data_IF_326063071591
#
_entry.id   IF_326063071591
#
_cell.length_a   1.000
_cell.length_b   1.000
_cell.length_c   1.000
_cell.angle_alpha   90.00
_cell.angle_beta   90.00
_cell.angle_gamma   90.00
#
_symmetry.space_group_name_H-M   'P 1'
#
loop_
_entity.id
_entity.type
_entity.pdbx_description
1 polymer ?
#
# COMPACT_ATOMS: atom_id res chain seq x y z
N UNK A 1 22.12 -3.20 22.84
CA UNK A 1 20.83 -2.16 22.10
C UNK A 1 21.13 -1.20 21.87
N UNK A 2 20.76 -0.28 22.74
CA UNK A 2 20.21 1.14 22.94
C UNK A 2 22.14 2.05 23.02
N UNK A 3 22.81 1.52 23.57
CA UNK A 3 24.18 1.67 23.66
C UNK A 3 25.34 0.95 22.28
N UNK A 4 24.75 0.22 21.33
CA UNK A 4 25.41 0.07 20.69
C UNK A 4 24.67 0.78 19.09
N UNK A 5 23.16 1.74 19.83
CA UNK A 5 23.08 2.27 18.34
C UNK A 5 23.52 3.61 18.72
N UNK A 6 23.87 3.83 19.77
CA UNK A 6 24.81 5.32 20.15
C UNK A 6 26.08 5.22 19.54
N UNK A 7 26.97 3.96 19.46
CA UNK A 7 28.14 4.02 18.93
C UNK A 7 28.03 4.72 17.03
N UNK A 8 27.11 4.43 16.58
CA UNK A 8 26.93 3.84 15.19
C UNK A 8 26.19 5.08 14.66
N UNK A 9 25.13 6.25 15.31
CA UNK A 9 24.39 7.18 15.48
C UNK A 9 24.48 7.75 16.49
N UNK A 10 24.54 9.31 15.59
CA UNK A 10 24.23 10.59 16.87
C UNK A 10 22.26 10.78 16.72
N UNK A 11 21.74 10.09 17.81
CA UNK A 11 20.23 10.38 17.63
C UNK A 11 20.05 11.41 18.75
N UNK A 12 19.17 12.59 18.15
CA UNK A 12 19.24 13.99 18.32
C UNK A 12 17.48 14.12 17.92
N UNK A 13 17.05 15.46 18.52
CA UNK A 13 15.56 15.68 18.18
C UNK A 13 16.11 16.39 16.81
N UNK A 14 16.72 16.75 16.10
CA UNK A 14 17.21 17.27 14.99
C UNK A 14 16.96 15.96 13.67
N UNK A 15 17.34 14.26 14.10
CA UNK A 15 17.52 13.34 13.00
C UNK A 15 16.15 13.18 12.68
N UNK A 16 15.31 13.71 13.58
CA UNK A 16 13.43 13.81 12.69
C UNK A 16 12.53 14.60 12.09
N UNK A 17 13.90 15.19 11.58
CA UNK A 17 13.44 16.10 10.46
C UNK A 17 12.97 15.75 9.36
N UNK A 18 13.50 14.70 8.75
CA UNK A 18 12.81 14.03 7.85
C UNK A 18 11.18 13.45 8.02
N UNK A 19 10.92 13.33 9.01
CA UNK A 19 9.62 12.91 9.48
C UNK A 19 8.78 14.44 10.19
N UNK A 20 9.31 15.18 10.06
CA UNK A 20 8.10 16.22 9.86
C UNK A 20 8.10 17.20 9.10
N UNK A 21 8.82 17.16 7.72
CA UNK A 21 8.88 16.81 6.35
C UNK A 21 7.49 16.49 5.60
N UNK A 22 7.72 14.87 6.02
CA UNK A 22 6.72 14.22 5.65
C UNK A 22 5.57 14.50 5.90
N UNK A 23 4.95 14.81 7.42
CA UNK A 23 3.76 15.36 8.10
C UNK A 23 3.70 16.30 7.79
N UNK A 24 4.58 17.53 7.28
CA UNK A 24 4.28 18.97 7.31
C UNK A 24 3.47 18.68 5.67
N UNK A 25 4.19 18.21 4.63
CA UNK A 25 3.94 17.92 3.76
C UNK A 25 2.06 17.45 3.04
N UNK A 26 2.00 15.95 3.88
CA UNK A 26 0.92 15.13 4.34
C UNK A 26 -0.71 16.53 4.59
N UNK A 27 0.14 17.47 5.81
CA UNK A 27 -1.21 18.34 6.11
C UNK A 27 -1.57 19.50 5.41
N UNK A 28 -0.64 19.44 4.21
CA UNK A 28 -0.29 20.74 3.10
C UNK A 28 -1.32 19.68 1.60
N UNK A 29 -1.70 18.80 2.01
CA UNK A 29 -2.35 18.05 1.07
C UNK A 29 -1.48 17.80 -0.34
N UNK A 30 0.12 17.77 -0.14
CA UNK A 30 0.84 17.58 -1.23
C UNK A 30 0.82 15.80 -1.68
N UNK A 31 0.54 15.80 -3.02
CA UNK A 31 0.68 14.59 -3.16
C UNK A 31 1.88 13.64 -2.55
N UNK A 32 1.30 11.94 -2.57
CA UNK A 32 2.03 11.28 -1.87
C UNK A 32 3.56 11.16 -2.16
N UNK A 33 3.63 10.95 -3.50
CA UNK A 33 4.71 10.37 -4.04
C UNK A 33 6.07 11.37 -4.06
N UNK A 34 5.34 12.51 -3.92
CA UNK A 34 6.18 14.01 -3.47
C UNK A 34 6.41 13.92 -2.14
N UNK A 35 5.79 13.62 -1.62
CA UNK A 35 6.06 14.08 0.49
C UNK A 35 7.31 12.75 0.60
N UNK A 36 6.67 11.50 -0.19
CA UNK A 36 7.98 10.54 0.50
C UNK A 36 9.58 10.59 -0.71
N UNK A 37 9.66 11.50 -1.78
CA UNK A 37 10.73 11.60 -2.12
C UNK A 37 11.39 12.75 -1.63
N UNK A 38 10.36 13.90 -1.16
CA UNK A 38 11.20 14.70 -0.20
C UNK A 38 11.28 14.37 1.09
N UNK A 39 10.73 13.58 1.58
CA UNK A 39 11.03 12.45 2.78
C UNK A 39 12.58 11.87 2.80
N UNK A 40 12.84 10.81 1.81
CA UNK A 40 13.65 10.38 1.20
C UNK A 40 14.92 11.58 1.06
N UNK A 41 15.45 12.18 0.28
CA UNK A 41 16.06 13.77 0.31
C UNK A 41 16.38 14.06 1.24
N UNK A 42 15.33 14.33 2.42
CA UNK A 42 15.39 15.02 3.15
C UNK A 42 16.55 14.30 4.71
N UNK A 43 15.95 13.02 4.55
CA UNK A 43 17.00 11.32 5.60
C UNK A 43 18.45 11.98 4.68
N UNK A 44 18.39 11.48 3.52
CA UNK A 44 19.97 11.64 3.04
C UNK A 44 20.79 12.74 3.43
N UNK A 45 20.02 13.88 2.94
CA UNK A 45 20.65 15.31 3.96
C UNK A 45 20.91 14.91 4.99
N UNK A 46 20.37 14.58 6.46
CA UNK A 46 20.34 14.34 7.68
C UNK A 46 21.78 13.44 7.77
N UNK A 47 21.14 12.46 6.93
CA UNK A 47 22.32 11.21 7.18
C UNK A 47 24.09 11.84 6.82
N UNK A 48 24.03 12.88 5.62
CA UNK A 48 25.39 13.84 5.55
C UNK A 48 26.10 14.38 6.25
N UNK A 49 25.07 15.41 7.01
CA UNK A 49 25.31 16.35 8.01
C UNK A 49 25.21 15.89 9.69
N UNK A 50 24.90 15.00 9.75
CA UNK A 50 24.36 14.16 11.41
C UNK A 50 25.01 12.81 11.51
N UNK A 51 25.06 12.53 10.96
CA UNK A 51 25.65 10.94 10.86
C UNK A 51 27.07 10.29 9.84
N UNK A 52 27.70 11.21 9.23
CA UNK A 52 28.96 11.26 8.33
C UNK A 52 30.05 9.50 8.98
N UNK A 53 30.31 9.27 10.17
CA UNK A 53 30.67 8.39 10.36
C UNK A 53 30.22 6.84 9.63
N UNK A 54 28.54 6.71 9.74
CA UNK A 54 27.81 5.60 9.64
C UNK A 54 27.88 5.71 8.19
N UNK A 55 27.50 6.54 7.23
CA UNK A 55 27.75 6.80 5.86
C UNK A 55 29.06 5.92 5.83
N UNK A 56 30.04 6.70 6.08
CA UNK A 56 31.61 6.15 5.81
C UNK A 56 31.90 4.50 5.73
N UNK A 57 31.46 4.15 6.82
CA UNK A 57 31.06 2.87 7.55
C UNK A 57 30.93 1.92 6.93
N UNK A 58 29.43 2.46 6.04
CA UNK A 58 28.83 1.59 5.23
C UNK A 58 29.26 1.17 4.07
N UNK A 59 29.80 2.77 3.52
CA UNK A 59 30.29 2.79 2.07
C UNK A 59 31.71 1.62 1.84
N UNK A 60 32.90 2.22 3.30
CA UNK A 60 33.72 1.14 2.96
C UNK A 60 34.85 1.04 2.63
N UNK A 61 34.30 2.24 1.52
CA UNK A 61 35.31 2.44 0.58
C UNK A 61 36.64 4.07 0.83
N UNK A 62 38.18 3.58 1.15
CA UNK A 62 38.15 4.56 1.68
C UNK A 62 39.33 5.35 0.05
N UNK A 63 39.37 4.97 -0.73
CA UNK A 63 39.46 5.53 -2.10
C UNK A 63 39.26 6.63 -2.30
N UNK A 64 38.04 7.57 -2.12
CA UNK A 64 37.40 8.12 -2.41
C UNK A 64 37.26 9.35 -1.80
N UNK A 65 37.21 10.13 -2.28
CA UNK A 65 36.89 11.51 -1.42
C UNK A 65 35.58 12.07 -0.83
N UNK A 66 35.82 12.91 0.76
CA UNK A 66 34.29 12.63 1.45
C UNK A 66 33.29 12.73 0.78
N UNK A 67 33.06 13.75 0.14
CA UNK A 67 31.58 14.76 -0.81
C UNK A 67 31.62 12.77 -1.57
N UNK A 68 32.31 12.06 -2.27
CA UNK A 68 32.14 11.18 -3.25
C UNK A 68 31.38 9.73 -2.30
N UNK A 69 32.11 10.13 -0.82
CA UNK A 69 32.18 8.64 -0.24
C UNK A 69 30.00 9.30 0.47
N UNK A 70 30.01 10.55 0.93
CA UNK A 70 28.82 10.68 1.08
C UNK A 70 27.91 10.74 0.33
N UNK A 71 27.77 11.51 -1.23
CA UNK A 71 26.73 10.75 -2.04
C UNK A 71 26.73 9.44 -2.53
N UNK A 72 27.39 8.22 -2.20
CA UNK A 72 27.31 7.35 -2.64
C UNK A 72 26.52 6.64 -1.53
N UNK A 73 27.01 7.10 -0.58
CA UNK A 73 26.45 6.12 0.63
C UNK A 73 24.89 6.71 0.82
N UNK A 74 24.54 7.85 0.67
CA UNK A 74 23.02 8.19 0.55
C UNK A 74 22.46 7.52 -0.61
N UNK A 75 23.38 7.27 -1.89
CA UNK A 75 22.60 6.75 -3.01
C UNK A 75 22.36 5.19 -2.91
N UNK A 76 22.96 4.68 -2.06
CA UNK A 76 23.12 3.11 -1.95
C UNK A 76 22.74 2.70 -0.80
N UNK A 77 22.53 2.99 -0.05
CA UNK A 77 21.03 3.25 0.89
C UNK A 77 19.79 3.59 0.24
N UNK A 78 19.31 4.24 -0.52
CA UNK A 78 18.09 4.63 -1.31
C UNK A 78 17.94 3.29 -2.20
N UNK A 79 18.85 3.13 -3.13
CA UNK A 79 18.94 2.04 -4.01
C UNK A 79 19.20 0.45 -3.44
N UNK A 80 19.95 0.72 -2.59
CA UNK A 80 20.24 -1.40 -2.42
C UNK A 80 19.78 -1.35 -0.95
N UNK A 81 19.67 -0.18 -0.27
CA UNK A 81 18.69 -0.12 1.56
C UNK A 81 20.62 -0.59 2.30
N UNK A 82 20.00 0.08 3.28
CA UNK A 82 21.33 0.13 4.50
C UNK A 82 21.64 -1.13 5.10
N UNK A 83 22.31 -1.39 5.18
CA UNK A 83 23.30 -2.38 6.15
C UNK A 83 23.92 -2.14 7.08
N UNK A 84 23.36 -2.51 8.56
CA UNK A 84 23.81 -2.53 9.93
C UNK A 84 24.91 -3.30 10.04
N UNK A 85 26.40 -3.14 10.67
CA UNK A 85 27.20 -4.05 11.44
C UNK A 85 27.76 -3.61 12.55
N UNK A 86 26.89 -4.22 13.41
CA UNK A 86 26.91 -3.70 15.07
C UNK A 86 27.74 -4.96 15.89
N UNK A 87 28.16 -5.92 15.42
CA UNK A 87 27.90 -7.01 16.03
C UNK A 87 26.74 -7.65 16.84
N UNK A 88 26.04 -7.29 16.69
CA UNK A 88 24.68 -7.55 17.32
C UNK A 88 23.85 -7.95 16.54
N UNK A 89 23.30 -9.16 16.16
CA UNK A 89 22.59 -9.48 14.88
C UNK A 89 21.04 -9.15 15.06
N UNK A 90 20.35 -8.65 16.27
CA UNK A 90 18.78 -8.34 16.26
C UNK A 90 19.10 -7.08 16.37
N UNK A 91 19.99 -6.27 16.54
CA UNK A 91 20.19 -5.26 16.25
C UNK A 91 20.14 -4.75 14.48
N UNK A 92 21.24 -5.42 14.12
CA UNK A 92 21.83 -5.66 12.66
C UNK A 92 20.69 -6.21 11.92
N UNK A 93 19.55 -7.09 12.02
CA UNK A 93 17.94 -6.85 11.61
C UNK A 93 17.39 -6.42 11.91
N UNK A 94 17.47 -5.43 12.27
CA UNK A 94 16.39 -4.08 12.81
C UNK A 94 16.69 -2.95 12.12
N UNK A 95 17.96 -2.38 11.52
CA UNK A 95 18.69 -1.35 10.99
C UNK A 95 18.85 -1.24 9.70
N UNK A 96 19.03 -2.46 9.07
CA UNK A 96 19.27 -3.32 7.85
C UNK A 96 18.01 -3.44 6.67
N UNK A 97 18.27 -2.40 5.99
CA UNK A 97 16.76 -2.49 5.09
C UNK A 97 16.97 -2.84 3.48
N UNK A 98 15.83 -2.74 2.73
CA UNK A 98 16.35 -3.62 0.97
C UNK A 98 16.29 -2.37 0.00
N UNK A 99 16.21 -1.69 0.55
CA UNK A 99 15.64 0.11 -0.31
C UNK A 99 15.01 -0.14 -1.66
N UNK A 100 15.46 0.55 -2.03
CA UNK A 100 14.27 0.49 -3.60
C UNK A 100 14.52 -0.94 -4.59
N UNK A 101 15.64 -0.97 -4.31
CA UNK A 101 16.09 -3.01 -4.59
C UNK A 101 15.06 -4.14 -4.31
N UNK A 102 14.66 -4.02 -2.88
CA UNK A 102 13.53 -5.04 -2.14
C UNK A 102 12.16 -4.70 -2.86
N UNK A 103 11.98 -3.39 -3.40
CA UNK A 103 10.73 -3.18 -3.83
C UNK A 103 10.40 -3.75 -5.44
N UNK A 104 11.66 -4.17 -5.57
CA UNK A 104 11.44 -4.82 -7.72
C UNK A 104 10.49 -5.39 -7.81
N UNK A 105 10.51 -6.80 -7.17
CA UNK A 105 9.71 -7.68 -7.28
C UNK A 105 7.75 -7.57 -7.66
N UNK A 106 7.83 -6.40 -5.88
CA UNK A 106 6.22 -6.01 -5.99
C UNK A 106 6.09 -4.90 -7.48
N UNK A 107 6.97 -3.92 -7.42
CA UNK A 107 6.99 -3.61 -8.75
C UNK A 107 7.06 -3.91 -10.10
N UNK A 108 7.52 -4.62 -10.32
CA UNK A 108 7.24 -6.20 -11.32
C UNK A 108 5.72 -6.65 -11.81
N UNK A 109 5.32 -7.35 -10.36
CA UNK A 109 3.82 -7.72 -10.11
C UNK A 109 3.09 -6.72 -10.20
N UNK A 110 2.66 -5.63 -10.45
CA UNK A 110 2.13 -4.19 -10.03
C UNK A 110 1.38 -3.99 -12.10
N UNK A 111 3.23 -3.87 -12.46
CA UNK A 111 3.28 -3.59 -13.75
C UNK A 111 2.62 -4.33 -14.57
N UNK A 112 3.14 -6.05 -14.06
CA UNK A 112 2.44 -6.86 -14.99
C UNK A 112 0.94 -7.36 -14.85
N UNK A 113 0.71 -6.85 -13.46
CA UNK A 113 -0.93 -6.81 -13.37
C UNK A 113 -1.88 -6.44 -13.62
N UNK A 114 -0.84 -4.71 -13.93
CA UNK A 114 -1.56 -3.72 -14.37
C UNK A 114 -2.06 -3.55 -16.01
N UNK A 115 -1.08 -4.04 -17.13
CA UNK A 115 -0.86 -4.67 -18.06
C UNK A 115 -2.01 -5.28 -18.61
N UNK A 116 -1.98 -6.40 -17.78
CA UNK A 116 -3.34 -7.69 -18.09
C UNK A 116 -4.41 -7.15 -17.89
N UNK A 117 -5.15 -6.35 -16.68
CA UNK A 117 -5.99 -5.87 -15.95
C UNK A 117 -6.22 -4.68 -17.57
N UNK A 118 -5.53 -4.23 -17.67
CA UNK A 118 -5.58 -2.95 -18.78
C UNK A 118 -6.48 -3.68 -20.19
N UNK A 119 -5.69 -4.73 -20.75
CA UNK A 119 -5.96 -5.21 -21.83
C UNK A 119 -7.25 -5.89 -21.42
N UNK A 120 -7.61 -6.52 -20.16
CA UNK A 120 -8.67 -7.21 -20.32
C UNK A 120 -9.68 -6.70 -19.92
N UNK A 121 -9.60 -5.01 -19.55
CA UNK A 121 -10.97 -4.29 -19.31
C UNK A 121 -11.30 -3.76 -21.03
N UNK A 122 -10.22 -3.77 -21.87
CA UNK A 122 -9.79 -3.10 -23.08
C UNK A 122 -10.90 -3.95 -24.08
N UNK A 123 -10.54 -5.54 -23.76
CA UNK A 123 -11.41 -6.28 -24.70
C UNK A 123 -12.53 -6.93 -24.13
N UNK A 124 -13.23 -6.00 -22.51
CA UNK A 124 -14.50 -6.25 -22.51
C UNK A 124 -14.94 -7.42 -21.74
N UNK A 125 -13.71 -8.51 -21.53
CA UNK A 125 -13.54 -9.40 -21.00
C UNK A 125 -14.31 -9.41 -19.44
N UNK A 126 -13.52 -8.49 -18.89
CA UNK A 126 -13.54 -8.15 -17.35
C UNK A 126 -14.55 -7.89 -17.34
N UNK A 127 -16.24 -6.63 -18.29
CA UNK A 127 -17.70 -6.91 -17.91
C UNK A 127 -17.93 -8.31 -17.81
N UNK A 128 -18.57 -9.28 -18.78
CA UNK A 128 -19.08 -10.19 -18.99
C UNK A 128 -18.22 -11.00 -17.94
N UNK A 129 -17.35 -11.19 -17.13
CA UNK A 129 -17.10 -12.22 -16.28
C UNK A 129 -18.17 -11.51 -15.13
N UNK A 130 -18.09 -10.45 -14.91
CA UNK A 130 -18.87 -9.56 -13.75
C UNK A 130 -20.47 -9.30 -13.94
N UNK A 131 -21.52 -9.54 -15.44
CA UNK A 131 -22.24 -9.25 -15.64
C UNK A 131 -23.36 -10.38 -15.02
N UNK A 132 -22.97 -12.10 -14.79
CA UNK A 132 -23.53 -12.72 -13.98
C UNK A 132 -23.93 -12.48 -12.85
N UNK A 133 -22.95 -11.77 -12.12
CA UNK A 133 -22.62 -11.35 -10.43
C UNK A 133 -23.78 -9.92 -10.13
N UNK A 134 -23.57 -9.06 -11.01
CA UNK A 134 -24.76 -7.91 -10.92
C UNK A 134 -25.94 -8.12 -10.77
N UNK A 135 -26.31 -9.20 -11.95
CA UNK A 135 -27.74 -10.00 -12.17
C UNK A 135 -28.42 -10.70 -10.83
N UNK A 136 -27.70 -10.77 -10.05
CA UNK A 136 -28.22 -11.45 -8.84
C UNK A 136 -28.45 -10.62 -8.01
N UNK A 137 -28.21 -9.28 -7.81
CA UNK A 137 -28.54 -8.38 -6.71
C UNK A 137 -29.90 -7.67 -6.92
N UNK A 138 -30.95 -8.41 -5.99
CA UNK A 138 -32.04 -8.20 -6.31
C UNK A 138 -32.34 -7.10 -5.01
N UNK A 139 -31.82 -6.46 -4.31
CA UNK A 139 -32.16 -5.50 -3.24
C UNK A 139 -30.93 -4.61 -3.13
N UNK A 140 -31.34 -3.46 -2.72
CA UNK A 140 -29.92 -2.55 -2.33
C UNK A 140 -28.89 -2.86 -1.03
N UNK A 141 -29.76 -3.89 -0.59
CA UNK A 141 -28.62 -4.97 0.59
C UNK A 141 -27.97 -5.75 0.00
N UNK A 142 -28.44 -6.47 -1.00
CA UNK A 142 -27.88 -7.43 -2.27
C UNK A 142 -27.16 -6.99 -2.67
N UNK A 143 -27.49 -5.51 -3.95
CA UNK A 143 -25.67 -4.64 -4.19
C UNK A 143 -25.30 -4.55 -3.21
N UNK A 144 -25.23 -4.20 -2.24
CA UNK A 144 -23.67 -4.09 -1.51
C UNK A 144 -23.06 -5.37 -1.18
N UNK A 145 -23.68 -6.39 -0.84
CA UNK A 145 -23.18 -7.83 -0.36
C UNK A 145 -22.29 -8.07 -1.81
N UNK A 146 -23.53 -8.46 -3.19
CA UNK A 146 -22.49 -8.49 -3.94
C UNK A 146 -21.37 -7.79 -4.27
N UNK A 147 -21.32 -6.53 -4.17
CA UNK A 147 -20.31 -5.86 -4.84
C UNK A 147 -18.70 -6.44 -3.54
N UNK A 148 -19.19 -6.71 -2.64
CA UNK A 148 -18.74 -6.60 -1.11
C UNK A 148 -17.77 -8.57 -1.49
N UNK A 149 -18.69 -9.35 -2.18
CA UNK A 149 -18.19 -10.26 -2.57
C UNK A 149 -17.43 -10.47 -3.74
N UNK A 150 -17.92 -10.03 -4.85
CA UNK A 150 -17.16 -9.64 -5.82
C UNK A 150 -16.13 -8.90 -5.55
N UNK A 151 -15.71 -8.34 -5.10
CA UNK A 151 -14.65 -7.55 -4.37
C UNK A 151 -13.28 -8.24 -3.76
N UNK A 152 -13.96 -8.78 -2.91
CA UNK A 152 -13.01 -9.78 -2.33
C UNK A 152 -12.52 -11.19 -3.20
N UNK A 153 -13.49 -11.48 -4.01
CA UNK A 153 -13.25 -12.78 -4.98
C UNK A 153 -12.05 -12.12 -6.37
N UNK A 154 -12.60 -11.19 -6.55
CA UNK A 154 -11.51 -10.43 -7.47
C UNK A 154 -9.89 -10.40 -6.85
N UNK A 155 -9.46 -10.05 -5.69
CA UNK A 155 -8.44 -10.03 -4.95
C UNK A 155 -7.80 -11.49 -4.96
N UNK A 156 -8.83 -12.47 -4.47
CA UNK A 156 -8.84 -13.74 -4.62
C UNK A 156 -7.61 -14.37 -5.92
N UNK A 157 -8.00 -13.83 -7.19
CA UNK A 157 -7.98 -14.30 -8.06
C UNK A 157 -6.98 -13.18 -8.95
N UNK A 158 -6.91 -11.76 -8.65
CA UNK A 158 -5.61 -10.88 -9.59
C UNK A 158 -4.71 -10.27 -8.59
N UNK A 159 -3.40 -10.31 -9.48
CA UNK A 159 -2.12 -10.28 -8.52
C UNK A 159 -1.95 -8.54 -8.49
N UNK A 160 -3.13 -7.90 -8.03
CA UNK A 160 -3.43 -6.19 -7.97
C UNK A 160 -4.47 -5.65 -7.56
N UNK A 161 -4.64 -5.03 -6.04
CA UNK A 161 -5.75 -4.97 -5.95
C UNK A 161 -6.14 -3.85 -7.08
N UNK A 162 -5.55 -2.86 -7.42
CA UNK A 162 -6.58 -1.96 -8.17
C UNK A 162 -7.12 -2.51 -8.93
N UNK A 163 -6.90 -4.02 -9.60
CA UNK A 163 -8.08 -4.55 -9.92
C UNK A 163 -9.43 -4.70 -9.45
N UNK A 164 -9.28 -4.84 -8.90
CA UNK A 164 -10.68 -5.17 -7.38
C UNK A 164 -11.56 -3.98 -7.48
N UNK A 165 -10.69 -2.41 -6.86
CA UNK A 165 -11.55 -1.63 -6.43
C UNK A 165 -11.57 -1.15 -8.28
N UNK A 166 -11.50 -0.92 -9.31
CA UNK A 166 -11.56 -0.40 -10.49
C UNK A 166 -12.61 -0.88 -11.01
N UNK A 167 -12.20 -2.53 -11.52
CA UNK A 167 -13.63 -3.55 -11.92
C UNK A 167 -14.69 -3.64 -11.66
N UNK A 168 -14.76 -3.77 -10.17
CA UNK A 168 -16.01 -3.87 -9.02
C UNK A 168 -16.65 -2.55 -8.89
N UNK A 169 -16.17 -1.22 -9.06
CA UNK A 169 -16.70 -0.04 -8.99
C UNK A 169 -17.26 0.21 -10.47
N UNK A 170 -16.63 -0.23 -11.82
CA UNK A 170 -17.23 0.23 -12.58
C UNK A 170 -18.39 -0.51 -12.95
N UNK A 171 -18.33 -1.88 -12.67
CA UNK A 171 -19.82 -2.68 -13.02
C UNK A 171 -20.89 -2.47 -11.84
N UNK A 172 -20.88 -2.33 -10.92
CA UNK A 172 -21.57 -1.76 -9.93
C UNK A 172 -21.83 -0.12 -10.08
N UNK A 173 -21.12 0.41 -10.51
CA UNK A 173 -21.58 1.85 -10.37
C UNK A 173 -23.53 2.21 -10.90
N UNK A 174 -23.27 1.13 -11.97
CA UNK A 174 -24.59 1.71 -12.90
C UNK A 174 -25.65 0.60 -12.39
N UNK A 175 -25.83 -0.25 -11.40
CA UNK A 175 -26.59 -1.04 -10.62
C UNK A 175 -26.85 -0.11 -9.17
N UNK A 176 -26.02 0.29 -8.94
CA UNK A 176 -26.40 1.29 -7.21
C UNK A 176 -27.08 2.50 -8.02
N UNK A 177 -26.88 3.36 -9.45
CA UNK A 177 -27.48 4.21 -9.80
C UNK A 177 -29.37 3.63 -9.91
N UNK A 178 -29.32 2.64 -10.39
CA UNK A 178 -30.67 2.00 -10.87
C UNK A 178 -31.61 1.89 -9.79
N UNK A 179 -31.01 1.49 -8.47
CA UNK A 179 -31.23 1.87 -7.20
C UNK A 179 -31.91 2.54 -6.36
N UNK A 180 -30.98 3.99 -7.08
CA UNK A 180 -31.02 5.55 -6.11
C UNK A 180 -30.12 5.24 -4.95
N UNK A 181 -29.05 4.17 -5.03
CA UNK A 181 -27.87 4.46 -3.89
C UNK A 181 -27.19 5.22 -4.00
N UNK A 182 -26.58 6.22 -3.01
CA UNK A 182 -25.55 6.77 -3.35
C UNK A 182 -24.14 6.25 -3.83
N UNK A 183 -23.04 7.75 -4.37
CA UNK A 183 -21.82 6.64 -4.94
C UNK A 183 -21.10 6.55 -3.96
N UNK A 184 -21.63 7.51 -3.24
CA UNK A 184 -20.23 7.03 -1.32
C UNK A 184 -20.30 5.48 -0.70
N UNK A 185 -22.19 4.94 -0.94
CA UNK A 185 -21.78 3.67 -0.57
C UNK A 185 -20.97 2.39 -1.32
N UNK A 186 -21.37 2.86 -2.26
CA UNK A 186 -20.50 1.78 -3.56
C UNK A 186 -18.74 1.95 -3.20
N UNK A 187 -18.18 3.36 -3.30
CA UNK A 187 -16.94 3.36 -2.82
C UNK A 187 -16.36 2.94 -1.14
N UNK A 188 -17.50 3.40 -0.29
CA UNK A 188 -17.45 2.56 1.14
C UNK A 188 -17.09 1.17 1.20
N UNK A 189 -18.32 0.72 0.27
CA UNK A 189 -18.68 -0.98 0.37
C UNK A 189 -17.06 -1.17 -0.06
N UNK A 190 -16.66 -1.13 -1.32
CA UNK A 190 -15.01 -1.30 -1.92
C UNK A 190 -14.01 -1.12 -0.72
N UNK A 191 -13.31 0.17 -0.60
CA UNK A 191 -13.24 0.04 0.48
C UNK A 191 -12.85 -0.70 1.85
N UNK A 192 -13.97 -1.26 2.33
CA UNK A 192 -14.29 -1.99 2.82
C UNK A 192 -13.81 -3.50 3.21
N UNK A 193 -14.17 -3.90 1.77
CA UNK A 193 -13.74 -4.77 1.04
C UNK A 193 -12.55 -5.22 0.48
N UNK A 194 -12.34 -4.68 -0.80
CA UNK A 194 -11.38 -5.22 -1.58
C UNK A 194 -9.87 -4.38 -0.93
N UNK A 195 -10.08 -3.22 -0.75
CA UNK A 195 -8.73 -2.45 -0.42
C UNK A 195 -8.25 -3.61 1.20
N UNK A 196 -8.98 -3.66 2.13
CA UNK A 196 -8.52 -4.43 3.04
C UNK A 196 -7.95 -5.85 2.97
N UNK A 197 -8.87 -6.34 2.02
CA UNK A 197 -8.33 -8.27 1.73
C UNK A 197 -7.50 -7.96 1.18
N UNK A 198 -7.04 -7.04 0.42
CA UNK A 198 -5.62 -7.52 -0.87
C UNK A 198 -4.02 -8.16 0.07
N UNK A 199 -4.09 -7.38 1.45
CA UNK A 199 -2.92 -7.86 1.78
C UNK A 199 -3.02 -9.48 2.42
N UNK A 200 -4.34 -9.93 2.31
CA UNK A 200 -4.67 -11.57 2.61
C UNK A 200 -4.39 -12.42 1.91
N UNK A 201 -3.81 -11.76 0.24
CA UNK A 201 -3.63 -12.73 -0.77
C UNK A 201 -2.32 -12.82 -1.36
N UNK A 202 -1.66 -13.80 -1.23
CA UNK A 202 0.24 -13.72 -1.32
C UNK A 202 0.68 -13.04 -2.68
N UNK A 203 -0.54 -13.37 -3.56
CA UNK A 203 0.04 -13.30 -4.76
C UNK A 203 -0.69 -11.37 -5.40
N UNK A 204 -1.33 -10.90 -4.65
CA UNK A 204 -1.52 -9.63 -4.53
C UNK A 204 -0.31 -8.76 -4.19
N UNK A 205 -0.60 -7.41 -5.05
CA UNK A 205 0.77 -6.49 -4.52
C UNK A 205 0.67 -6.29 -3.19
N UNK A 206 0.02 -5.94 -2.17
CA UNK A 206 -0.20 -5.77 -1.04
C UNK A 206 0.42 -6.76 -0.20
N UNK A 207 -0.42 -7.87 -0.58
CA UNK A 207 0.45 -9.42 0.46
C UNK A 207 1.68 -9.69 0.09
N UNK A 208 2.27 -9.06 -1.20
CA UNK A 208 3.76 -9.41 -1.64
C UNK A 208 4.38 -8.50 -0.58
N UNK A 209 4.08 -6.62 -0.85
CA UNK A 209 4.44 -5.76 0.21
C UNK A 209 4.89 -5.89 1.52
N UNK A 210 3.25 -6.42 2.24
CA UNK A 210 3.44 -6.79 3.51
C UNK A 210 4.42 -7.59 3.97
N UNK A 211 4.53 -8.66 2.93
CA UNK A 211 5.42 -10.01 3.20
C UNK A 211 6.73 -9.61 3.18
N UNK A 212 7.23 -8.98 2.34
CA UNK A 212 8.56 -8.28 2.13
C UNK A 212 8.84 -7.36 3.11
N UNK A 213 7.93 -6.61 3.80
CA UNK A 213 8.55 -6.09 4.65
C UNK A 213 8.27 -6.42 6.16
N UNK A 214 7.72 -7.29 6.65
CA UNK A 214 7.39 -8.15 7.50
C UNK A 214 8.35 -9.47 7.82
N UNK A 215 9.31 -10.05 6.56
CA UNK A 215 10.17 -10.57 6.67
C UNK A 215 9.41 -12.30 6.29
N UNK A 216 8.01 -12.35 7.02
CA UNK A 216 7.36 -13.80 6.86
C UNK A 216 6.77 -13.71 5.78
N UNK A 217 6.16 -14.99 5.73
CA UNK A 217 4.87 -15.02 4.17
C UNK A 217 3.63 -14.68 4.64
N UNK A 218 2.64 -14.60 3.57
CA UNK A 218 1.13 -13.76 3.55
C UNK A 218 0.73 -14.65 4.53
N UNK A 219 1.10 -16.02 4.57
CA UNK A 219 -0.12 -17.33 5.47
C UNK A 219 0.49 -17.30 7.01
N UNK A 220 1.80 -16.52 7.04
CA UNK A 220 1.93 -16.21 8.63
C UNK A 220 1.42 -15.27 9.12
N UNK A 221 1.50 -14.37 8.71
CA UNK A 221 0.54 -12.91 9.25
C UNK A 221 -0.91 -12.67 9.26
N UNK A 222 -1.20 -13.56 8.08
CA UNK A 222 -2.99 -13.60 7.83
C UNK A 222 -3.95 -13.44 8.96
N UNK A 223 -3.15 -14.76 10.14
CA UNK A 223 -4.44 -14.63 11.32
C UNK A 223 -4.27 -13.34 11.70
N UNK A 224 -3.39 -12.57 12.30
CA UNK A 224 -2.79 -11.54 12.55
C UNK A 224 -3.59 -10.36 12.18
N UNK A 225 -4.07 -10.21 10.85
CA UNK A 225 -4.57 -8.89 10.13
C UNK A 225 -5.87 -8.83 10.73
N UNK A 226 -6.39 -8.69 12.16
CA UNK A 226 -7.37 -8.30 12.80
C UNK A 226 -8.14 -8.01 11.69
N UNK A 227 -8.10 -6.48 11.93
CA UNK A 227 -8.06 -5.59 11.06
C UNK A 227 -8.72 -5.98 9.55
N UNK A 228 -8.28 -6.54 8.46
CA UNK A 228 -8.24 -7.06 7.38
C UNK A 228 -9.47 -7.32 7.20
N UNK A 229 -9.67 -8.50 8.56
CA UNK A 229 -10.70 -10.00 8.24
C UNK A 229 -12.13 -9.22 9.65
N UNK A 230 -11.96 -8.34 10.38
CA UNK A 230 -12.86 -7.80 10.91
C UNK A 230 -13.76 -6.84 10.18
N UNK A 231 -13.10 -5.71 8.94
CA UNK A 231 -13.76 -4.70 8.73
C UNK A 231 -15.12 -5.37 7.65
N UNK A 232 -14.43 -6.34 6.78
CA UNK A 232 -15.49 -6.84 5.61
C UNK A 232 -16.48 -7.69 6.59
N UNK A 233 -16.68 -7.99 7.47
CA UNK A 233 -17.69 -8.62 7.90
C UNK A 233 -18.10 -7.74 8.60
N UNK A 234 -17.80 -6.83 9.33
CA UNK A 234 -18.49 -5.50 10.10
C UNK A 234 -19.35 -4.69 8.64
N UNK A 235 -18.73 -4.25 6.99
CA UNK A 235 -19.20 -4.24 6.20
C UNK A 235 -20.73 -5.00 5.59
N UNK A 236 -20.43 -6.32 5.74
CA UNK A 236 -21.49 -7.03 5.40
C UNK A 236 -22.67 -7.32 6.31
N UNK A 237 -22.42 -7.26 7.80
CA UNK A 237 -23.37 -6.45 8.82
C UNK A 237 -24.05 -5.21 8.35
N UNK A 238 -23.59 -4.26 8.32
CA UNK A 238 -24.38 -2.95 8.23
C UNK A 238 -24.91 -2.97 6.75
N UNK A 239 -24.43 -3.62 5.68
CA UNK A 239 -25.21 -4.33 4.32
C UNK A 239 -26.99 -5.06 4.53
N UNK A 240 -26.12 -6.10 5.70
CA UNK A 240 -27.46 -7.51 5.69
C UNK A 240 -28.72 -6.50 6.55
N UNK A 241 -28.09 -5.55 7.51
CA UNK A 241 -28.85 -4.48 8.34
C UNK A 241 -29.70 -3.66 7.90
N UNK A 242 -28.76 -2.96 6.79
CA UNK A 242 -29.56 -1.81 5.77
C UNK A 242 -29.29 -0.57 6.39
N UNK A 243 -28.12 -0.52 7.32
CA UNK A 243 -27.31 0.54 7.82
C UNK A 243 -26.54 1.23 7.37
N UNK A 244 -26.44 2.39 7.34
CA UNK A 244 -25.73 3.52 6.33
C UNK A 244 -25.11 3.27 4.63
N UNK A 245 -26.83 2.85 3.90
CA UNK A 245 -26.77 3.47 2.86
C UNK A 245 -27.58 4.33 2.66
N UNK A 246 -27.06 5.19 2.17
CA UNK A 246 -27.53 7.07 1.27
C UNK A 246 -28.40 6.24 0.15
N UNK A 247 -29.27 7.30 -0.29
CA UNK A 247 -30.13 7.48 -0.94
C UNK A 247 -29.52 8.27 -1.84
N UNK A 248 -29.38 8.10 -3.89
CA UNK A 248 -28.96 9.44 -4.01
C UNK A 248 -29.52 10.12 -4.01
N UNK A 249 -28.52 11.73 -3.89
CA UNK A 249 -29.59 12.55 -3.97
C UNK A 249 -30.79 12.79 -5.60
N UNK A 250 -31.85 13.62 -5.01
CA UNK A 250 -33.18 13.32 -6.31
C UNK A 250 -32.04 14.76 -6.97
N UNK A 251 -31.60 14.73 -8.65
CA UNK A 251 -31.52 14.80 -9.30
C UNK A 251 -30.38 14.97 -10.04
N UNK A 252 -29.33 14.20 -9.36
CA UNK A 252 -28.40 14.27 -9.93
C UNK A 252 -28.35 12.91 -11.22
N UNK A 253 -28.76 13.05 -12.17
CA UNK A 253 -28.63 12.67 -13.90
C UNK A 253 -26.79 13.25 -13.69
N UNK A 254 -25.88 12.12 -13.03
CA UNK A 254 -24.93 12.79 -13.88
C UNK A 254 -24.45 11.73 -15.18
N UNK A 255 -23.80 12.80 -16.05
CA UNK A 255 -23.59 12.34 -17.46
C UNK A 255 -23.37 10.72 -17.88
#
# INVERSE_FOLDING_TARGET
ELRDIEKLFHVSALTLIPLVVVIVLALRKIPPTLAILAGALTGGLVAIIFQPNAVRAFVGDDSLGTPWVMLKGVWDAMATGFVANTGSAPVDDLLSGGGMQGMLNTVWLIITALAFGGIMNHTGFLGKLIEPLSRRATSPRGAMASTGVTAIGINGVAGDQYLALVLTGNVFKEEFRRRGIAPQALSRQIEDTATVTSPLVPWNSCGAYASGVLGITTIAYLPFAFFNWINPLISFLYAGLGIAIPKAAPGVESP
#
